data_IF_025810461921
#
_entry.id   IF_025810461921
#
_cell.length_a   1.000
_cell.length_b   1.000
_cell.length_c   1.000
_cell.angle_alpha   90.00
_cell.angle_beta   90.00
_cell.angle_gamma   90.00
#
_symmetry.space_group_name_H-M   'P 1'
#
loop_
_entity.id
_entity.type
_entity.pdbx_description
1 polymer ?
#
# COMPACT_ATOMS: atom_id res chain seq x y z
N UNK A 1 -17.70 22.47 -24.67
CA UNK A 1 -17.30 21.40 -25.04
C UNK A 1 -16.52 20.81 -23.44
N UNK A 2 -16.61 20.16 -22.61
CA UNK A 2 -16.42 19.54 -21.48
C UNK A 2 -15.18 18.85 -21.92
N UNK A 3 -13.42 19.37 -21.48
CA UNK A 3 -12.92 18.41 -22.08
C UNK A 3 -12.84 17.15 -21.44
N UNK A 4 -12.71 15.85 -22.00
CA UNK A 4 -12.47 14.62 -21.80
C UNK A 4 -11.10 14.02 -21.34
N UNK A 5 -10.47 15.06 -20.85
CA UNK A 5 -9.08 14.45 -20.75
C UNK A 5 -8.76 13.77 -19.60
N UNK A 6 -7.81 13.82 -18.80
CA UNK A 6 -7.10 12.83 -17.45
C UNK A 6 -6.92 14.26 -16.40
N UNK A 7 -8.29 13.96 -15.79
CA UNK A 7 -8.41 14.94 -14.76
C UNK A 7 -7.77 14.58 -13.32
N UNK A 8 -7.19 15.43 -12.56
CA UNK A 8 -7.07 15.09 -11.08
C UNK A 8 -7.72 13.93 -10.03
N UNK A 9 -9.26 14.02 -10.60
CA UNK A 9 -10.06 13.23 -9.73
C UNK A 9 -9.80 11.72 -10.76
N UNK A 10 -9.27 11.48 -12.05
CA UNK A 10 -9.26 9.93 -12.66
C UNK A 10 -7.88 9.42 -11.93
N UNK A 11 -6.80 10.56 -11.84
CA UNK A 11 -5.52 10.36 -11.42
C UNK A 11 -4.98 9.54 -10.06
N UNK A 12 -6.65 10.56 -9.11
CA UNK A 12 -6.63 9.67 -7.82
C UNK A 12 -7.50 8.83 -7.53
N UNK A 13 -8.46 8.75 -8.39
CA UNK A 13 -9.26 6.99 -8.36
C UNK A 13 -8.59 5.49 -8.84
N UNK A 14 -7.68 6.19 -9.84
CA UNK A 14 -6.89 4.76 -10.54
C UNK A 14 -5.51 4.50 -9.29
N UNK A 15 -5.08 5.95 -8.69
CA UNK A 15 -3.93 5.74 -7.99
C UNK A 15 -4.23 5.27 -6.78
N UNK A 16 -5.63 5.65 -6.15
CA UNK A 16 -5.74 5.56 -4.98
C UNK A 16 -6.59 3.36 -4.89
N UNK A 17 -6.75 3.19 -6.15
CA UNK A 17 -7.02 1.56 -6.37
C UNK A 17 -5.72 0.60 -6.30
N UNK A 18 -4.89 1.11 -6.82
CA UNK A 18 -3.29 0.35 -7.16
C UNK A 18 -2.45 0.62 -5.67
N UNK A 19 -2.71 1.99 -4.69
CA UNK A 19 -2.63 1.85 -3.51
C UNK A 19 -2.93 0.90 -2.64
N UNK A 20 -4.33 0.84 -2.57
CA UNK A 20 -4.85 -0.73 -1.60
C UNK A 20 -5.13 -1.84 -2.62
N UNK A 21 -4.80 -1.97 -3.51
CA UNK A 21 -3.99 -3.07 -4.04
C UNK A 21 -2.65 -3.42 -3.87
N UNK A 22 -1.93 -3.06 -3.51
CA UNK A 22 -0.24 -2.58 -3.23
C UNK A 22 0.25 -2.88 -1.62
N UNK A 23 -1.06 -2.19 -0.93
CA UNK A 23 -1.14 -2.67 0.58
C UNK A 23 -1.12 -3.74 1.12
N UNK A 24 -2.35 -4.67 0.29
CA UNK A 24 -2.55 -5.86 0.65
C UNK A 24 -1.89 -6.54 0.01
N UNK A 25 -1.35 -6.54 -0.95
CA UNK A 25 -0.19 -7.47 -1.64
C UNK A 25 0.84 -7.15 -0.76
N UNK A 26 1.54 -6.25 -0.34
CA UNK A 26 3.14 -6.01 0.59
C UNK A 26 2.62 -6.54 1.82
N UNK A 27 1.22 -6.43 2.23
CA UNK A 27 0.65 -6.92 3.72
C UNK A 27 0.89 -8.44 3.52
N UNK A 28 1.01 -8.94 2.54
CA UNK A 28 1.40 -10.54 2.70
C UNK A 28 2.41 -10.61 2.24
N UNK A 29 3.38 -9.61 1.95
CA UNK A 29 5.03 -10.17 2.02
C UNK A 29 5.61 -9.78 3.07
N UNK A 30 5.99 -10.81 4.11
CA UNK A 30 6.34 -10.87 5.39
C UNK A 30 7.57 -10.56 5.55
N UNK A 31 8.38 -10.90 6.59
CA UNK A 31 10.06 -10.23 6.78
C UNK A 31 10.72 -11.01 7.71
N UNK A 32 11.59 -9.22 8.00
CA UNK A 32 12.54 -9.57 9.75
C UNK A 32 11.43 -10.30 11.01
N UNK A 33 10.68 -9.74 10.93
CA UNK A 33 9.38 -9.63 11.94
C UNK A 33 8.79 -11.24 12.28
N UNK A 34 8.88 -12.11 11.03
CA UNK A 34 8.54 -13.46 11.22
C UNK A 34 9.70 -14.40 11.17
N UNK A 35 10.68 -13.77 11.61
CA UNK A 35 12.27 -14.77 11.92
C UNK A 35 12.58 -15.17 13.34
N UNK A 36 12.74 -16.62 13.55
CA UNK A 36 13.10 -16.80 14.97
C UNK A 36 14.63 -15.71 15.62
N UNK A 37 14.80 -14.74 14.56
CA UNK A 37 16.49 -13.76 14.98
C UNK A 37 15.26 -12.84 15.47
N UNK A 38 13.86 -12.08 15.19
CA UNK A 38 12.86 -11.25 16.09
C UNK A 38 12.69 -11.65 17.38
N UNK A 39 13.53 -10.69 18.17
CA UNK A 39 13.05 -10.85 19.85
C UNK A 39 12.67 -10.05 20.32
N UNK A 40 11.47 -9.55 19.55
CA UNK A 40 10.38 -8.22 20.10
C UNK A 40 8.48 -8.44 20.01
N UNK A 41 8.15 -7.34 20.31
CA UNK A 41 6.58 -7.80 20.06
C UNK A 41 5.97 -6.68 19.35
N UNK A 42 6.76 -6.27 18.34
CA UNK A 42 6.46 -5.12 17.23
C UNK A 42 6.29 -4.19 17.34
N UNK A 43 6.83 -3.56 19.00
CA UNK A 43 6.61 -2.07 19.38
C UNK A 43 7.84 -1.82 20.07
N UNK A 44 8.39 -0.26 20.14
CA UNK A 44 9.38 -0.08 21.02
C UNK A 44 9.36 -0.14 22.68
N UNK A 45 10.49 -0.45 23.16
CA UNK A 45 10.10 -0.45 24.72
C UNK A 45 10.62 0.79 25.41
#
# INVERSE_FOLDING_TARGET
MESSGFTLASVLLAGSGLFCLATLFFGTKGGYYDTEAYDGNGTAH
#
